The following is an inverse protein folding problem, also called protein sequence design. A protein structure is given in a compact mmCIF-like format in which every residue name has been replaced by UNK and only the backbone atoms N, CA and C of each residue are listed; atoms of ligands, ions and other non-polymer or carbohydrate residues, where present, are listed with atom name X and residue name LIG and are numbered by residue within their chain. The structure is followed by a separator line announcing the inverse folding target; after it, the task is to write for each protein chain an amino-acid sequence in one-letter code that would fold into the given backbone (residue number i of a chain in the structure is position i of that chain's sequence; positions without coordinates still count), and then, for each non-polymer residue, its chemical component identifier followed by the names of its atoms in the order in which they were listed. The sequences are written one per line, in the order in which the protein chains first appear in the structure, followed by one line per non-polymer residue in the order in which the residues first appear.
data_IF_026986465111
#
_entry.id   IF_026986465111
#
_cell.length_a   1.000
_cell.length_b   1.000
_cell.length_c   1.000
_cell.angle_alpha   90.00
_cell.angle_beta   90.00
_cell.angle_gamma   90.00
#
_symmetry.space_group_name_H-M   'P 1'
#
loop_
_entity.id
_entity.type
_entity.pdbx_description
1 polymer ?
#
# COMPACT_ATOMS: atom_id res chain seq x y z
N UNK A 1 14.44 15.50 17.97
CA UNK A 1 14.11 13.41 17.81
C UNK A 1 12.73 13.32 18.53
N UNK A 2 12.02 12.47 17.48
CA UNK A 2 10.68 12.01 17.89
C UNK A 2 10.79 10.93 19.19
N UNK A 3 10.66 12.01 20.13
CA UNK A 3 10.41 10.70 21.33
C UNK A 3 9.26 10.06 21.87
N UNK A 4 9.98 8.62 22.26
CA UNK A 4 9.11 7.49 21.60
C UNK A 4 8.93 6.95 23.41
N UNK A 5 8.43 8.15 24.19
CA UNK A 5 8.45 8.33 25.32
C UNK A 5 7.33 7.00 25.99
N UNK A 6 6.20 6.95 25.37
CA UNK A 6 5.21 6.37 25.98
C UNK A 6 5.51 4.69 26.08
N UNK A 7 6.31 3.90 25.79
CA UNK A 7 7.20 2.72 25.89
C UNK A 7 7.81 2.40 26.71
N UNK A 8 7.54 1.02 27.52
CA UNK A 8 7.95 0.62 28.58
C UNK A 8 9.48 -0.05 28.88
N UNK A 9 10.04 -0.13 27.74
CA UNK A 9 11.00 -0.63 27.89
C UNK A 9 11.71 -0.17 26.23
N UNK A 10 12.95 -0.28 26.20
CA UNK A 10 13.70 0.42 24.94
C UNK A 10 13.47 -0.67 23.75
N UNK A 11 13.03 0.51 22.76
CA UNK A 11 12.42 -0.13 21.22
C UNK A 11 14.11 -0.35 20.51
N UNK A 12 14.22 -1.44 19.73
CA UNK A 12 15.27 -2.41 19.17
C UNK A 12 14.49 -1.91 17.69
N UNK A 13 15.09 -0.92 16.77
CA UNK A 13 15.27 -1.00 15.77
C UNK A 13 15.62 -1.36 14.87
N UNK A 14 15.20 -1.73 13.70
CA UNK A 14 15.01 -2.59 12.44
C UNK A 14 14.77 -1.43 11.12
N UNK A 15 16.23 -0.96 10.08
CA UNK A 15 15.24 -0.17 8.77
C UNK A 15 14.26 -1.25 7.78
N UNK A 16 13.79 -0.41 7.60
CA UNK A 16 12.81 -0.43 6.42
C UNK A 16 12.79 0.13 5.35
N UNK A 17 12.43 -0.35 3.58
CA UNK A 17 12.56 0.29 2.54
C UNK A 17 11.13 0.68 2.36
N UNK A 18 11.05 2.40 2.41
CA UNK A 18 9.33 2.85 1.31
C UNK A 18 9.30 2.90 0.11
N UNK A 19 9.67 1.47 -0.52
CA UNK A 19 9.49 1.73 -2.04
C UNK A 19 8.57 2.17 -2.72
N UNK A 20 8.85 3.13 -3.31
CA UNK A 20 7.95 3.74 -4.39
C UNK A 20 7.13 4.62 -3.73
N UNK A 21 7.34 5.19 -2.70
CA UNK A 21 6.87 5.81 -1.38
C UNK A 21 5.61 5.19 -0.82
N UNK A 22 5.27 4.43 -1.47
CA UNK A 22 3.50 3.36 -0.54
C UNK A 22 3.66 2.38 -0.29
N UNK A 23 5.35 1.29 -0.18
CA UNK A 23 4.95 0.07 0.52
C UNK A 23 6.25 0.32 1.55
N UNK A 24 6.02 -0.46 2.60
CA UNK A 24 6.95 -1.17 3.42
C UNK A 24 7.50 -2.26 3.06
N UNK A 25 8.72 -2.72 2.52
CA UNK A 25 9.75 -3.55 2.53
C UNK A 25 10.68 -3.49 3.69
N UNK A 26 10.81 -4.73 4.19
CA UNK A 26 11.80 -5.33 5.41
C UNK A 26 12.36 -6.57 4.93
N UNK A 27 13.74 -6.46 5.69
CA UNK A 27 14.46 -7.68 5.31
C UNK A 27 13.98 -8.44 6.60
N UNK A 28 13.39 -10.16 6.21
CA UNK A 28 13.07 -11.20 7.44
C UNK A 28 13.81 -12.55 6.76
N UNK A 29 13.97 -13.31 7.96
CA UNK A 29 13.47 -14.91 7.74
C UNK A 29 12.76 -15.66 7.56
N UNK A 30 12.77 -16.72 6.64
CA UNK A 30 11.81 -17.16 6.29
C UNK A 30 12.02 -18.76 6.42
N UNK A 31 11.92 -19.45 7.24
CA UNK A 31 12.50 -20.85 7.34
C UNK A 31 14.04 -21.40 6.99
N UNK A 32 14.63 -20.39 7.87
CA UNK A 32 15.85 -19.92 7.91
C UNK A 32 17.13 -19.05 7.12
N UNK A 33 16.27 -19.16 6.06
CA UNK A 33 16.50 -18.04 4.79
C UNK A 33 16.29 -16.54 4.77
N UNK A 34 17.35 -15.86 4.03
CA UNK A 34 16.73 -14.48 4.76
C UNK A 34 16.49 -13.72 3.01
N UNK A 35 15.45 -12.86 3.29
CA UNK A 35 14.35 -12.73 2.26
C UNK A 35 13.81 -11.00 2.51
N UNK A 36 13.34 -10.56 1.59
CA UNK A 36 12.34 -9.39 1.14
C UNK A 36 11.28 -9.60 1.77
N UNK A 37 10.12 -9.02 2.33
CA UNK A 37 9.20 -8.89 2.58
C UNK A 37 8.14 -7.54 2.89
N UNK A 38 7.55 -7.64 2.19
CA UNK A 38 5.45 -6.63 2.57
C UNK A 38 5.16 -6.44 3.63
N UNK A 39 5.04 -5.89 4.73
CA UNK A 39 4.22 -5.80 5.47
C UNK A 39 2.95 -5.18 5.24
N UNK A 40 1.70 -6.28 5.29
CA UNK A 40 0.55 -5.69 5.58
C UNK A 40 -0.51 -6.46 6.01
N UNK A 41 -1.01 -5.21 6.75
CA UNK A 41 -1.99 -5.17 7.71
C UNK A 41 -3.20 -5.38 7.38
N UNK A 42 -3.54 -5.38 6.08
CA UNK A 42 -4.85 -6.07 5.23
C UNK A 42 -5.05 -7.07 5.26
N UNK A 43 -4.06 -7.84 5.35
CA UNK A 43 -3.80 -9.88 5.23
C UNK A 43 -4.21 -9.97 6.27
N UNK A 44 -5.08 -11.34 6.29
CA UNK A 44 -5.03 -11.55 7.45
C UNK A 44 -4.51 -12.41 8.15
N UNK A 45 -3.26 -13.10 7.01
CA UNK A 45 -2.66 -14.26 6.93
C UNK A 45 -1.34 -13.93 6.13
N UNK A 46 -0.19 -14.43 6.63
CA UNK A 46 0.95 -14.21 5.80
C UNK A 46 1.07 -15.06 4.39
N UNK A 47 2.13 -14.42 3.55
CA UNK A 47 2.24 -15.40 2.02
C UNK A 47 3.12 -15.16 2.20
N UNK A 48 3.91 -16.83 1.54
CA UNK A 48 5.33 -16.29 0.68
C UNK A 48 5.06 -16.78 -0.46
N UNK A 49 6.40 -16.84 -0.96
CA UNK A 49 5.78 -16.73 -2.80
C UNK A 49 5.74 -18.59 -2.87
N UNK A 50 5.51 -18.62 -4.35
CA UNK A 50 5.66 -20.59 -4.85
C UNK A 50 7.05 -20.49 -5.01
N UNK A 51 8.11 -19.48 -5.23
CA UNK A 51 9.75 -19.70 -5.71
C UNK A 51 10.03 -20.04 -4.54
N UNK A 52 10.14 -19.60 -3.25
CA UNK A 52 10.36 -19.21 -1.48
C UNK A 52 9.96 -20.79 -1.42
N UNK A 53 8.80 -21.29 -1.32
CA UNK A 53 8.47 -22.23 -0.94
C UNK A 53 8.57 -23.40 -1.95
N UNK A 54 9.21 -23.76 -3.20
CA UNK A 54 9.97 -24.69 -3.56
C UNK A 54 11.44 -25.05 -3.09
N UNK A 55 11.95 -23.65 -3.15
CA UNK A 55 13.81 -23.68 -2.67
C UNK A 55 13.62 -23.73 -0.97
N UNK A 56 12.74 -23.84 -0.08
CA UNK A 56 12.20 -24.09 1.14
C UNK A 56 11.94 -25.65 1.19
N UNK A 57 11.30 -26.16 0.55
CA UNK A 57 10.97 -27.88 -0.06
C UNK A 57 9.42 -27.89 1.03
N UNK A 58 8.65 -26.54 1.03
CA UNK A 58 7.33 -26.73 1.36
C UNK A 58 6.27 -27.41 0.65
N UNK A 59 6.07 -28.69 0.70
CA UNK A 59 5.14 -29.46 -0.18
C UNK A 59 3.85 -29.05 0.72
N UNK A 60 2.84 -28.65 0.20
CA UNK A 60 1.26 -28.90 0.61
C UNK A 60 0.49 -29.29 -0.45
N UNK A 61 -0.48 -29.93 -0.10
CA UNK A 61 -1.61 -30.22 -1.09
C UNK A 61 -2.84 -29.80 -0.53
N UNK A 62 -2.74 -28.87 0.41
CA UNK A 62 -4.09 -28.56 1.14
C UNK A 62 -4.16 -26.81 0.55
N UNK A 63 -5.35 -27.48 -0.02
CA UNK A 63 -5.95 -26.44 -1.01
C UNK A 63 -7.22 -25.72 -0.33
N UNK A 64 -6.80 -24.32 -0.37
CA UNK A 64 -7.84 -23.29 0.51
C UNK A 64 -8.49 -22.57 -0.27
N UNK A 65 -9.80 -21.99 -0.50
CA UNK A 65 -10.42 -20.90 -0.92
C UNK A 65 -10.35 -19.58 0.25
N UNK A 66 -9.66 -18.73 0.07
CA UNK A 66 -9.27 -17.81 0.60
C UNK A 66 -10.42 -16.13 0.17
N UNK A 67 -10.75 -15.03 0.76
CA UNK A 67 -10.93 -14.29 -0.03
C UNK A 67 -9.94 -12.91 -0.27
N UNK A 68 -10.03 -12.24 -1.21
CA UNK A 68 -8.82 -10.90 -1.55
C UNK A 68 -10.07 -9.96 -1.93
N UNK A 69 -9.23 -9.17 -2.07
CA UNK A 69 -9.86 -7.52 -2.74
C UNK A 69 -10.11 -7.87 -4.26
N UNK A 70 -10.25 -9.22 -4.99
CA UNK A 70 -10.76 -8.95 -6.39
C UNK A 70 -11.81 -10.20 -6.15
N UNK A 71 -11.90 -10.86 -5.36
CA UNK A 71 -12.91 -12.23 -4.86
C UNK A 71 -12.13 -13.38 -4.10
N UNK A 72 -12.96 -14.62 -4.65
CA UNK A 72 -12.22 -15.32 -3.93
C UNK A 72 -11.25 -16.33 -5.13
N UNK A 73 -9.91 -16.78 -4.39
CA UNK A 73 -9.15 -17.35 -4.98
C UNK A 73 -8.82 -19.14 -4.02
N UNK A 74 -8.34 -20.05 -5.06
CA UNK A 74 -7.75 -21.24 -4.27
C UNK A 74 -6.27 -21.12 -4.25
N UNK A 75 -5.96 -21.69 -2.86
CA UNK A 75 -4.63 -21.26 -2.45
C UNK A 75 -4.38 -22.43 -2.01
N UNK A 76 -2.48 -22.31 -2.03
CA UNK A 76 -2.09 -23.72 -1.20
C UNK A 76 -1.77 -23.33 0.04
N UNK A 77 -1.51 -24.00 1.28
CA UNK A 77 -1.06 -23.58 2.63
C UNK A 77 -0.04 -24.46 2.81
N UNK A 78 1.20 -23.93 3.21
CA UNK A 78 2.24 -24.62 3.83
C UNK A 78 1.91 -24.40 5.73
N UNK A 79 2.21 -25.22 5.86
CA UNK A 79 1.89 -25.31 7.71
C UNK A 79 3.19 -25.24 8.46
N UNK A 80 3.70 -24.75 10.02
CA UNK A 80 4.06 -24.75 10.80
C UNK A 80 5.91 -24.04 10.60
N UNK A 81 5.41 -23.06 9.29
CA UNK A 81 6.28 -22.18 8.90
C UNK A 81 7.16 -20.89 10.02
N UNK A 82 8.04 -21.23 10.21
CA UNK A 82 9.06 -20.26 10.93
C UNK A 82 9.40 -18.96 10.35
N UNK A 83 8.79 -17.88 11.03
CA UNK A 83 9.43 -16.46 10.22
C UNK A 83 10.00 -15.25 11.51
N UNK A 84 10.78 -15.03 11.18
CA UNK A 84 11.36 -14.33 12.04
C UNK A 84 11.54 -12.60 11.39
N UNK A 85 11.35 -12.06 12.41
CA UNK A 85 11.02 -10.65 12.08
C UNK A 85 11.69 -9.71 13.10
N UNK A 86 12.70 -9.10 13.21
CA UNK A 86 13.14 -7.89 14.00
C UNK A 86 13.68 -8.91 15.22
N UNK A 87 13.81 -9.97 15.03
CA UNK A 87 14.49 -10.83 16.23
C UNK A 87 13.40 -11.45 17.08
N UNK A 88 12.13 -11.31 16.45
CA UNK A 88 10.87 -11.73 17.02
C UNK A 88 10.76 -13.12 16.42
N UNK A 89 11.00 -14.09 16.62
CA UNK A 89 10.74 -15.33 15.99
C UNK A 89 9.65 -15.83 16.55
N UNK A 90 9.03 -16.24 15.24
CA UNK A 90 7.42 -16.72 15.04
C UNK A 90 7.06 -18.09 14.35
N UNK A 91 6.13 -18.69 14.85
CA UNK A 91 5.86 -20.33 14.28
C UNK A 91 4.52 -20.08 13.85
N UNK A 92 4.26 -19.89 12.37
CA UNK A 92 2.83 -19.69 12.03
C UNK A 92 2.17 -20.94 12.06
N UNK A 93 0.96 -20.82 12.46
CA UNK A 93 0.42 -22.42 12.19
C UNK A 93 -0.11 -22.86 10.36
N UNK A 94 -0.04 -21.60 9.59
CA UNK A 94 0.09 -22.09 8.55
C UNK A 94 0.36 -20.63 7.71
N UNK A 95 1.09 -20.54 6.24
CA UNK A 95 1.13 -19.46 5.33
C UNK A 95 0.81 -19.91 4.10
N UNK A 96 0.38 -19.02 3.22
CA UNK A 96 -0.70 -18.92 2.27
C UNK A 96 0.55 -19.03 0.80
N UNK A 97 0.49 -19.83 -0.14
CA UNK A 97 1.53 -19.87 -1.17
C UNK A 97 0.89 -19.24 -2.42
N UNK A 98 1.61 -17.96 -2.81
CA UNK A 98 1.11 -17.57 -4.41
C UNK A 98 1.94 -16.99 -5.16
N UNK A 99 1.58 -17.01 -6.20
CA UNK A 99 2.22 -15.71 -7.48
C UNK A 99 2.79 -14.31 -6.66
N UNK A 100 3.77 -14.27 -6.57
CA UNK A 100 4.71 -12.75 -6.17
C UNK A 100 5.27 -12.21 -7.25
N UNK A 101 5.61 -12.49 -8.61
CA UNK A 101 5.90 -12.43 -9.45
C UNK A 101 5.45 -11.05 -9.86
N UNK A 102 4.47 -10.77 -10.47
CA UNK A 102 3.59 -9.25 -10.58
C UNK A 102 3.98 -8.11 -10.04
N UNK A 103 3.94 -8.49 -8.23
CA UNK A 103 4.40 -7.44 -6.73
C UNK A 103 6.00 -7.34 -7.32
N UNK A 104 6.66 -8.58 -7.14
CA UNK A 104 8.24 -7.89 -7.67
C UNK A 104 8.52 -7.07 -8.32
N UNK A 105 7.85 -7.72 -9.80
CA UNK A 105 8.12 -6.59 -11.03
C UNK A 105 7.74 -5.38 -10.70
N UNK A 106 6.46 -4.85 -10.23
CA UNK A 106 6.25 -3.39 -10.02
C UNK A 106 7.04 -2.74 -8.81
N UNK A 107 7.56 -3.33 -7.94
CA UNK A 107 8.18 -2.91 -6.51
C UNK A 107 10.28 -2.82 -7.69
N UNK A 108 10.21 -3.21 -8.42
CA UNK A 108 11.84 -3.23 -9.66
C UNK A 108 12.92 -4.22 -8.46
N UNK A 109 12.27 -5.08 -7.58
CA UNK A 109 13.03 -6.40 -6.62
C UNK A 109 12.05 -7.32 -6.19
N UNK A 110 12.81 -8.67 -6.25
CA UNK A 110 12.26 -9.42 -5.36
C UNK A 110 11.50 -9.26 -4.01
N UNK A 111 10.43 -10.22 -3.93
CA UNK A 111 9.80 -9.81 -2.99
C UNK A 111 9.47 -11.35 -2.78
N UNK A 112 9.91 -11.98 -1.67
CA UNK A 112 9.14 -13.51 -1.72
C UNK A 112 8.46 -14.02 -0.40
N UNK A 113 7.69 -12.69 0.36
CA UNK A 113 6.90 -12.81 1.55
C UNK A 113 6.36 -11.55 1.46
N UNK A 114 4.37 -12.07 2.25
CA UNK A 114 3.80 -10.81 2.50
C UNK A 114 3.28 -11.35 3.84
N UNK A 115 3.91 -9.87 4.88
CA UNK A 115 3.57 -10.24 6.32
C UNK A 115 2.42 -9.47 6.60
N UNK A 116 1.29 -10.89 7.34
CA UNK A 116 -0.23 -10.15 7.26
C UNK A 116 0.30 -10.16 9.05
N UNK A 117 -1.15 -9.81 9.48
CA UNK A 117 -2.00 -9.52 10.73
C UNK A 117 -1.71 -10.87 11.54
N UNK A 118 -1.28 -12.15 11.19
CA UNK A 118 -1.13 -13.47 12.04
C UNK A 118 0.43 -12.60 12.53
N UNK A 119 1.29 -12.12 12.25
CA UNK A 119 2.36 -11.64 12.55
C UNK A 119 2.61 -10.41 13.67
N UNK A 120 1.44 -9.91 13.82
CA UNK A 120 1.13 -9.06 14.82
C UNK A 120 0.48 -9.12 15.61
N UNK A 121 0.02 -10.23 15.59
CA UNK A 121 -0.78 -10.93 16.46
C UNK A 121 0.13 -10.98 18.25
N UNK A 122 -0.17 -10.66 19.18
CA UNK A 122 0.45 -10.66 20.60
C UNK A 122 1.62 -10.07 20.24
N UNK A 123 1.64 -8.83 19.03
CA UNK A 123 2.78 -7.70 19.09
C UNK A 123 2.05 -6.42 19.46
N UNK A 124 2.99 -5.73 19.88
CA UNK A 124 3.16 -4.44 19.37
C UNK A 124 4.17 -3.61 18.67
N UNK A 125 3.63 -3.22 16.90
CA UNK A 125 4.04 -3.07 16.23
C UNK A 125 5.21 -1.18 16.67
N UNK A 126 5.76 -0.72 16.70
CA UNK A 126 6.17 0.88 16.43
C UNK A 126 6.76 0.82 14.94
N UNK A 127 6.16 2.10 13.99
CA UNK A 127 6.44 2.71 12.86
C UNK A 127 6.96 3.68 12.84
N UNK A 128 8.56 4.71 12.68
CA UNK A 128 8.89 5.61 12.73
C UNK A 128 9.10 5.59 11.11
N UNK A 129 8.06 6.43 10.43
CA UNK A 129 8.42 6.72 8.99
C UNK A 129 9.83 7.43 8.71
N UNK A 130 9.58 8.69 9.92
CA UNK A 130 11.07 9.74 9.80
C UNK A 130 12.40 9.65 9.30
N UNK A 131 12.25 7.81 9.72
CA UNK A 131 14.04 7.64 9.81
C UNK A 131 13.79 6.15 9.20
N UNK A 132 12.34 6.15 8.53
CA UNK A 132 12.71 4.33 7.82
C UNK A 132 13.07 3.16 8.89
N UNK A 133 12.21 2.67 9.98
CA UNK A 133 12.30 2.17 10.64
C UNK A 133 11.59 1.78 11.41
N UNK A 134 11.36 0.20 12.21
CA UNK A 134 10.08 -0.61 12.51
C UNK A 134 11.06 -0.86 13.86
N UNK A 135 9.76 -1.04 14.96
CA UNK A 135 10.38 -2.61 15.89
C UNK A 135 8.93 -3.00 16.03
N UNK A 136 9.21 -4.48 16.84
CA UNK A 136 8.29 -5.28 16.69
C UNK A 136 8.49 -5.90 18.70
N UNK A 137 7.67 -6.11 19.39
CA UNK A 137 7.77 -6.07 20.63
C UNK A 137 6.88 -6.89 20.84
N UNK A 138 6.63 -7.17 22.42
CA UNK A 138 5.48 -7.70 23.04
C UNK A 138 3.89 -6.77 23.04
N UNK A 139 2.77 -7.74 22.73
CA UNK A 139 1.89 -6.29 23.42
C UNK A 139 1.63 -5.84 24.54
N UNK A 140 0.77 -4.72 24.60
CA UNK A 140 0.60 -4.11 25.68
C UNK A 140 1.91 -3.58 26.33
N UNK A 141 2.89 -2.90 25.61
CA UNK A 141 4.18 -2.50 25.93
C UNK A 141 3.96 -0.72 25.88
N UNK A 142 3.33 -0.27 25.23
CA UNK A 142 2.90 1.04 24.90
C UNK A 142 1.68 1.33 25.94
N UNK A 143 1.78 2.52 26.83
CA UNK A 143 0.86 3.16 28.04
C UNK A 143 0.17 4.56 26.94
N UNK A 144 1.29 5.15 25.76
CA UNK A 144 0.77 6.18 25.53
C UNK A 144 1.71 7.69 25.95
N UNK A 145 1.89 8.43 25.35
CA UNK A 145 2.86 9.70 25.83
C UNK A 145 2.18 10.84 25.68
N UNK A 146 2.68 12.00 25.44
CA UNK A 146 2.38 13.57 25.15
C UNK A 146 1.46 13.95 24.16
N UNK A 147 2.19 13.34 23.21
CA UNK A 147 1.54 13.60 21.70
C UNK A 147 1.36 12.83 21.01
N UNK A 148 0.81 11.80 21.35
CA UNK A 148 0.00 10.12 21.18
C UNK A 148 -1.46 10.24 21.20
N UNK A 149 -2.15 10.51 20.04
CA UNK A 149 -3.58 10.20 20.70
C UNK A 149 -4.19 8.53 19.98
N UNK A 150 -4.90 8.30 20.71
CA UNK A 150 -5.47 6.73 21.00
C UNK A 150 -6.34 6.76 20.51
N UNK A 151 -6.79 5.48 19.24
CA UNK A 151 -7.77 5.31 18.53
C UNK A 151 -8.24 3.61 19.16
N UNK A 152 -9.55 3.26 18.88
CA UNK A 152 -9.67 2.00 18.71
C UNK A 152 -9.44 0.93 17.85
N UNK A 153 -9.11 -0.33 17.78
CA UNK A 153 -9.34 -1.19 16.52
C UNK A 153 -10.50 -2.13 16.99
N UNK A 154 -10.76 -2.24 16.18
CA UNK A 154 -11.66 -3.58 15.69
C UNK A 154 -11.42 -4.70 14.80
N UNK A 155 -12.48 -5.57 14.56
CA UNK A 155 -12.01 -6.23 13.35
C UNK A 155 -13.89 -6.36 12.49
N UNK A 156 -13.47 -6.24 11.66
CA UNK A 156 -14.63 -6.57 10.39
C UNK A 156 -15.17 -8.23 10.31
N UNK A 157 -15.86 -8.71 9.41
CA UNK A 157 -16.30 -9.64 9.49
C UNK A 157 -15.52 -11.07 8.75
N UNK A 158 -14.45 -10.14 7.95
CA UNK A 158 -13.67 -11.13 7.33
C UNK A 158 -12.56 -10.74 8.01
N UNK A 159 -12.01 -10.27 9.01
CA UNK A 159 -11.08 -10.16 9.78
C UNK A 159 -10.31 -8.61 9.71
N UNK A 160 -11.01 -7.56 9.00
CA UNK A 160 -10.66 -6.37 8.66
C UNK A 160 -10.04 -6.07 9.93
N UNK A 161 -8.81 -5.18 9.71
CA UNK A 161 -8.80 -4.60 11.18
C UNK A 161 -9.24 -3.08 10.69
N UNK A 162 -10.33 -2.28 11.51
CA UNK A 162 -10.61 -1.57 11.30
C UNK A 162 -10.18 0.14 12.62
N UNK A 163 -10.83 1.07 11.90
CA UNK A 163 -10.65 2.24 12.51
C UNK A 163 -11.26 3.08 12.37
N UNK A 164 -12.14 3.94 13.17
CA UNK A 164 -13.25 5.03 12.91
C UNK A 164 -12.56 6.54 12.01
N UNK A 165 -12.62 6.82 11.11
CA UNK A 165 -12.47 8.00 10.00
C UNK A 165 -13.57 8.66 9.64
N UNK A 166 -13.25 10.26 9.65
CA UNK A 166 -14.53 10.52 8.81
C UNK A 166 -13.88 11.26 7.54
N UNK A 167 -14.52 11.64 6.90
CA UNK A 167 -14.29 12.24 4.80
C UNK A 167 -15.35 13.27 4.67
N UNK A 168 -14.27 14.11 4.27
CA UNK A 168 -15.12 15.72 3.70
C UNK A 168 -16.19 16.02 5.10
N UNK A 169 -16.00 15.42 6.23
CA UNK A 169 -16.66 16.21 7.44
C UNK A 169 -17.76 15.40 7.62
N UNK A 170 -17.91 14.27 6.96
CA UNK A 170 -19.15 13.11 7.30
C UNK A 170 -18.99 12.46 8.51
N UNK A 171 -19.98 11.84 9.24
CA UNK A 171 -19.36 11.04 10.36
C UNK A 171 -18.50 10.26 10.51
N UNK A 172 -17.74 9.82 11.49
CA UNK A 172 -16.84 8.30 11.55
C UNK A 172 -17.42 7.29 11.20
N UNK A 173 -16.96 6.96 10.17
CA UNK A 173 -17.18 5.50 9.75
C UNK A 173 -16.38 4.53 9.69
N UNK A 174 -16.66 3.15 10.06
CA UNK A 174 -15.40 2.42 9.76
C UNK A 174 -14.49 2.00 8.60
N UNK A 175 -13.30 2.36 8.66
CA UNK A 175 -11.94 1.93 7.60
C UNK A 175 -11.38 1.13 8.03
N UNK A 176 -10.64 0.25 6.55
CA UNK A 176 -9.66 -0.81 7.09
C UNK A 176 -8.53 -0.13 7.60
N UNK A 177 -7.46 -0.25 7.85
CA UNK A 177 -6.42 0.10 8.50
C UNK A 177 -5.28 -0.91 7.46
N UNK A 178 -4.47 0.00 6.15
CA UNK A 178 -4.07 -0.91 5.30
C UNK A 178 -2.89 -0.88 5.43
N UNK A 179 -1.83 -1.08 5.89
CA UNK A 179 -0.32 -0.79 5.10
C UNK A 179 0.29 -1.39 4.31
N UNK A 180 -0.99 -2.55 3.61
CA UNK A 180 -0.56 -3.01 2.27
C UNK A 180 -0.96 -2.05 1.10
N UNK A 181 -1.79 -1.42 1.87
CA UNK A 181 -2.57 -0.60 0.50
C UNK A 181 -1.67 0.75 -0.18
N UNK A 182 -1.56 0.56 -0.83
CA UNK A 182 -0.42 1.59 -1.90
C UNK A 182 -1.47 3.22 -1.78
N UNK A 183 -2.81 2.88 -1.98
CA UNK A 183 -3.36 4.00 -2.48
C UNK A 183 -3.45 5.06 -0.95
N UNK A 184 -3.68 6.07 -0.86
CA UNK A 184 -3.86 6.84 0.46
C UNK A 184 -5.14 6.62 1.11
N UNK A 185 -6.52 7.24 0.19
CA UNK A 185 -8.09 6.48 0.38
C UNK A 185 -8.41 5.93 -0.39
N UNK A 186 -8.87 4.66 -0.38
CA UNK A 186 -9.93 4.29 -0.61
C UNK A 186 -11.61 4.49 -0.33
N UNK A 187 -12.72 4.33 -1.14
CA UNK A 187 -13.97 4.51 -0.55
C UNK A 187 -14.72 3.62 -1.36
N UNK A 188 -16.01 2.69 -0.56
CA UNK A 188 -16.69 2.37 -1.19
C UNK A 188 -17.43 2.80 -2.05
N UNK A 189 -17.72 2.70 -3.32
CA UNK A 189 -18.53 3.04 -4.48
C UNK A 189 -19.99 3.15 -4.01
N UNK A 190 -20.84 2.85 -2.91
CA UNK A 190 -22.23 2.74 -2.25
C UNK A 190 -21.58 3.74 -1.79
N UNK A 191 -20.69 4.26 -0.66
CA UNK A 191 -20.79 5.14 0.02
C UNK A 191 -20.28 6.40 -0.23
N UNK A 192 -19.87 6.26 -1.36
CA UNK A 192 -19.79 7.83 -2.45
C UNK A 192 -20.92 8.11 -3.37
N UNK A 193 -21.79 7.70 -3.41
CA UNK A 193 -23.27 7.84 -4.07
C UNK A 193 -24.17 8.39 -3.12
N UNK A 194 -24.29 7.68 -1.59
CA UNK A 194 -25.08 7.87 -0.97
C UNK A 194 -24.86 9.55 -0.51
N UNK A 195 -23.61 9.66 -0.50
CA UNK A 195 -22.83 11.01 -0.09
C UNK A 195 -22.60 12.13 -0.61
N UNK A 196 -22.98 11.80 -1.99
CA UNK A 196 -23.04 12.28 -3.13
C UNK A 196 -21.24 13.36 -3.12
N UNK A 197 -20.32 12.47 -3.03
CA UNK A 197 -18.95 12.56 -2.25
C UNK A 197 -18.09 13.13 -3.37
N UNK A 198 -18.54 13.13 -4.87
CA UNK A 198 -18.05 13.58 -6.18
C UNK A 198 -18.13 14.75 -6.82
N UNK A 199 -20.03 15.00 -5.97
CA UNK A 199 -20.57 16.53 -6.42
C UNK A 199 -19.49 17.86 -6.47
N UNK A 200 -19.24 18.31 -7.37
CA UNK A 200 -18.81 19.72 -7.86
C UNK A 200 -16.95 19.00 -7.33
N UNK A 201 -16.28 18.10 -7.23
CA UNK A 201 -15.37 17.76 -7.17
C UNK A 201 -14.93 17.10 -8.86
N UNK A 202 -13.45 17.89 -9.39
CA UNK A 202 -12.79 16.93 -10.24
C UNK A 202 -12.70 15.24 -9.89
N UNK A 203 -12.50 14.48 -11.32
CA UNK A 203 -12.54 13.35 -11.01
C UNK A 203 -12.07 12.84 -12.36
N UNK A 204 -11.62 11.63 -12.54
CA UNK A 204 -11.00 11.05 -13.66
C UNK A 204 -10.96 9.23 -13.49
N UNK A 205 -10.66 8.47 -14.80
CA UNK A 205 -10.68 7.23 -14.49
C UNK A 205 -9.06 6.70 -13.91
N UNK A 206 -9.06 5.53 -13.44
CA UNK A 206 -7.67 5.31 -12.70
C UNK A 206 -8.15 3.44 -13.15
N UNK A 207 -6.69 2.73 -12.41
CA UNK A 207 -6.94 1.13 -12.34
C UNK A 207 -6.14 0.53 -11.34
N UNK A 208 -6.82 -0.50 -10.48
CA UNK A 208 -5.98 -0.96 -8.99
C UNK A 208 -5.26 -2.06 -9.88
N UNK A 209 -3.82 -2.45 -9.64
CA UNK A 209 -3.74 -3.79 -9.93
C UNK A 209 -3.47 -4.40 -8.14
N UNK A 210 -3.98 -5.54 -8.55
CA UNK A 210 -3.65 -6.65 -7.27
C UNK A 210 -3.75 -7.95 -7.45
N UNK A 211 -3.87 -8.82 -6.60
CA UNK A 211 -3.10 -10.68 -6.97
C UNK A 211 -4.26 -11.00 -7.97
N UNK A 212 -5.34 -10.46 -8.08
CA UNK A 212 -6.99 -10.80 -8.96
C UNK A 212 -6.99 -10.30 -9.91
N UNK A 213 -5.67 -9.05 -10.01
CA UNK A 213 -5.98 -8.83 -11.88
C UNK A 213 -5.77 -7.34 -11.62
N UNK A 214 -6.76 -6.71 -12.55
CA UNK A 214 -6.85 -5.36 -12.56
C UNK A 214 -8.68 -4.72 -12.76
N UNK A 215 -8.57 -3.55 -11.73
CA UNK A 215 -9.99 -3.44 -11.31
C UNK A 215 -9.84 -1.98 -11.78
N UNK A 216 -11.14 -1.72 -12.49
CA UNK A 216 -11.50 -0.46 -12.97
C UNK A 216 -11.89 0.59 -11.80
N UNK A 217 -11.41 1.74 -11.46
CA UNK A 217 -11.52 2.90 -10.51
C UNK A 217 -11.78 4.53 -11.14
N UNK A 218 -12.56 5.45 -10.21
CA UNK A 218 -12.74 6.73 -10.31
C UNK A 218 -11.75 7.18 -9.51
N UNK A 219 -10.16 7.94 -9.46
CA UNK A 219 -9.64 8.64 -9.11
C UNK A 219 -10.55 10.50 -8.77
N UNK A 220 -9.96 10.99 -7.09
CA UNK A 220 -10.56 12.21 -7.20
C UNK A 220 -9.37 12.83 -5.96
N UNK A 221 -9.81 14.23 -5.88
CA UNK A 221 -9.11 14.67 -4.24
C UNK A 221 -10.12 14.46 -3.08
N UNK A 222 -9.68 13.95 -2.14
CA UNK A 222 -10.48 14.04 -1.15
C UNK A 222 -10.29 15.36 -0.43
N UNK A 223 -11.47 15.93 -0.13
CA UNK A 223 -10.80 17.52 0.18
C UNK A 223 -10.58 17.52 1.96
N UNK A 224 -10.51 16.68 2.67
CA UNK A 224 -9.81 15.86 3.88
C UNK A 224 -10.61 14.77 4.46
N UNK A 225 -9.62 14.06 5.29
CA UNK A 225 -9.41 12.81 5.88
C UNK A 225 -9.36 13.10 7.31
N UNK A 226 -10.46 12.75 8.14
CA UNK A 226 -10.29 12.70 10.16
C UNK A 226 -9.63 11.49 9.94
N UNK A 227 -8.39 11.35 11.11
CA UNK A 227 -7.93 9.68 11.82
C UNK A 227 -7.80 10.74 12.88
N UNK A 228 -8.40 9.84 13.76
CA UNK A 228 -9.02 10.35 15.26
C UNK A 228 -8.75 11.73 15.26
N UNK A 229 -8.46 12.38 15.91
CA UNK A 229 -8.26 13.76 16.34
C UNK A 229 -7.42 14.79 15.05
N UNK A 230 -7.04 14.04 14.33
CA UNK A 230 -6.13 14.45 13.33
C UNK A 230 -6.60 14.90 12.04
N UNK A 231 -6.13 16.13 11.41
CA UNK A 231 -7.01 16.40 9.77
C UNK A 231 -5.97 16.07 8.69
N UNK A 232 -5.89 15.78 7.80
CA UNK A 232 -5.80 15.76 6.79
C UNK A 232 -6.34 16.08 5.47
N UNK A 233 -6.09 17.52 5.03
CA UNK A 233 -5.78 17.92 4.14
C UNK A 233 -5.94 17.58 2.68
N UNK A 234 -6.09 17.07 1.26
CA UNK A 234 -5.99 17.17 0.28
C UNK A 234 -5.75 15.90 0.23
N UNK A 235 -6.52 14.59 0.25
CA UNK A 235 -5.73 13.19 0.20
C UNK A 235 -6.29 12.87 -1.10
N UNK A 236 -5.34 12.26 -1.91
CA UNK A 236 -5.60 11.43 -2.95
C UNK A 236 -6.60 10.04 -2.55
N UNK A 237 -7.49 10.06 -3.42
CA UNK A 237 -8.56 9.30 -3.04
C UNK A 237 -8.99 8.53 -4.41
N UNK A 238 -9.68 7.12 -4.61
CA UNK A 238 -10.02 6.47 -5.27
C UNK A 238 -11.48 5.72 -5.10
N UNK A 239 -11.94 5.48 -5.92
CA UNK A 239 -13.39 4.27 -5.69
C UNK A 239 -13.35 2.94 -6.78
N UNK A 240 -13.13 2.35 -6.15
CA UNK A 240 -12.98 0.69 -6.98
C UNK A 240 -14.49 0.90 -7.60
N UNK A 241 -14.69 0.01 -9.01
CA UNK A 241 -15.61 -0.64 -9.38
C UNK A 241 -16.52 -1.46 -8.16
N UNK A 242 -15.84 -2.22 -7.62
CA UNK A 242 -16.32 -3.16 -6.73
C UNK A 242 -15.41 -3.03 -5.06
N UNK A 243 -16.41 -3.51 -4.42
CA UNK A 243 -16.47 -3.12 -2.94
C UNK A 243 -16.55 -4.48 -2.31
N UNK A 244 -15.81 -5.26 -2.00
CA UNK A 244 -16.15 -6.63 -0.97
C UNK A 244 -16.29 -6.44 0.66
N UNK A 245 -15.59 -5.73 1.12
CA UNK A 245 -16.12 -5.52 2.74
C UNK A 245 -17.59 -5.13 3.00
N UNK A 246 -18.18 -5.71 3.72
CA UNK A 246 -19.38 -5.59 4.56
C UNK A 246 -19.57 -4.64 5.66
N UNK A 247 -18.07 -4.43 6.26
CA UNK A 247 -17.94 -4.09 7.47
C UNK A 247 -16.91 -2.67 7.62
N UNK A 248 -16.70 -2.39 6.49
CA UNK A 248 -16.02 -0.84 6.51
C UNK A 248 -16.43 -0.30 5.12
N UNK A 249 -16.37 1.08 5.32
CA UNK A 249 -16.67 2.02 3.94
C UNK A 249 -15.92 2.69 3.08
N UNK A 250 -14.41 2.36 3.10
CA UNK A 250 -13.21 2.27 2.57
C UNK A 250 -12.23 1.79 3.62
N UNK A 251 -10.63 2.39 2.91
CA UNK A 251 -9.44 1.67 3.39
C UNK A 251 -8.58 3.02 3.58
N UNK A 252 -8.13 3.41 4.48
CA UNK A 252 -7.00 4.15 4.99
C UNK A 252 -5.47 3.39 4.46
N UNK A 253 -4.70 3.86 3.73
CA UNK A 253 -3.23 3.15 3.11
C UNK A 253 -2.07 3.64 3.40
N UNK A 254 -1.21 3.09 3.16
CA UNK A 254 0.14 3.46 4.11
C UNK A 254 0.30 5.26 3.36
N UNK A 255 0.23 5.79 2.27
CA UNK A 255 0.56 6.95 1.83
C UNK A 255 -0.03 8.08 3.42
N UNK A 256 -1.29 7.86 3.53
CA UNK A 256 -1.95 8.76 4.64
C UNK A 256 -1.55 8.17 6.18
N UNK A 257 -1.54 6.57 6.33
CA UNK A 257 -0.88 6.53 7.39
C UNK A 257 0.69 6.70 7.54
N UNK A 258 1.55 6.83 6.57
CA UNK A 258 2.93 6.99 6.69
C UNK A 258 2.61 8.94 7.54
N UNK A 259 2.23 9.24 7.32
CA UNK A 259 1.53 10.83 7.84
C UNK A 259 1.66 10.77 9.58
N UNK A 260 2.16 9.63 9.89
CA UNK A 260 1.80 9.53 11.57
C UNK A 260 3.21 8.70 11.59
N UNK A 261 3.82 8.74 12.89
CA UNK A 261 4.33 7.93 13.51
C UNK A 261 3.24 7.03 14.50
N UNK A 262 3.45 5.36 13.96
CA UNK A 262 2.33 4.87 14.69
C UNK A 262 2.70 3.97 15.90
N UNK A 263 2.06 3.49 16.34
CA UNK A 263 2.10 2.28 17.39
C UNK A 263 0.84 1.27 17.36
N UNK A 264 1.13 0.10 16.67
CA UNK A 264 -0.30 -1.07 16.53
C UNK A 264 0.18 -2.06 17.34
N UNK A 265 -1.28 -2.41 17.78
CA UNK A 265 -1.24 -3.47 18.87
C UNK A 265 -2.83 -4.07 18.58
N UNK A 266 -2.56 -4.96 17.54
CA UNK A 266 -3.88 -5.71 17.29
C UNK A 266 -4.46 -6.12 18.44
N UNK A 267 -3.85 -6.97 18.86
CA UNK A 267 -4.25 -7.70 20.15
C UNK A 267 -4.78 -6.96 21.71
N UNK A 268 -3.90 -6.23 21.80
CA UNK A 268 -4.56 -4.99 22.75
C UNK A 268 -5.94 -4.36 22.32
N UNK A 269 -5.88 -3.94 20.94
CA UNK A 269 -7.00 -3.37 19.99
C UNK A 269 -6.52 -2.20 19.89
N UNK A 270 -5.61 -1.42 20.33
CA UNK A 270 -5.23 0.00 20.32
C UNK A 270 -4.11 0.32 19.26
N UNK A 271 -4.19 1.42 18.82
CA UNK A 271 -3.78 1.99 17.61
C UNK A 271 -3.37 3.48 18.04
N UNK A 272 -2.08 4.14 17.62
CA UNK A 272 -1.42 5.18 18.33
C UNK A 272 -1.21 5.91 17.08
N UNK A 273 -0.99 7.23 17.48
CA UNK A 273 -1.06 8.25 15.79
C UNK A 273 -0.74 9.22 16.56
N UNK A 274 0.93 9.73 16.16
CA UNK A 274 1.01 11.14 16.67
C UNK A 274 1.95 11.70 14.96
N UNK A 275 1.87 12.82 14.43
CA UNK A 275 2.20 13.36 13.29
C UNK A 275 3.43 13.06 12.81
N UNK A 276 4.03 12.39 12.30
CA UNK A 276 5.20 12.46 11.52
C UNK A 276 6.08 13.86 11.25
N UNK A 277 7.26 13.43 11.40
CA UNK A 277 7.93 14.87 11.76
C UNK A 277 8.43 15.63 10.11
N UNK A 278 8.55 14.29 9.66
CA UNK A 278 9.15 14.35 7.99
C UNK A 278 7.99 13.20 7.33
N UNK A 279 6.71 13.53 7.02
CA UNK A 279 5.94 12.63 6.39
C UNK A 279 6.70 12.44 4.61
N UNK A 280 5.76 11.04 4.53
CA UNK A 280 6.14 10.71 2.79
C UNK A 280 5.42 11.69 2.21
N UNK A 281 5.47 12.36 1.14
CA UNK A 281 4.55 13.17 0.16
C UNK A 281 3.71 12.11 -0.09
N UNK A 282 2.34 12.11 0.17
CA UNK A 282 1.15 11.46 -1.06
C UNK A 282 0.92 11.73 -2.11
N UNK A 283 1.53 10.84 -2.96
CA UNK A 283 2.04 11.44 -4.39
C UNK A 283 0.70 11.35 -5.25
N UNK A 284 0.56 12.69 -6.25
CA UNK A 284 -0.43 12.93 -6.89
C UNK A 284 0.09 12.78 -8.57
N UNK A 285 -0.80 11.67 -8.95
CA UNK A 285 -0.20 11.41 -10.43
C UNK A 285 -0.34 13.14 -11.62
N UNK A 286 0.27 12.78 -12.15
CA UNK A 286 -0.25 14.33 -13.19
C UNK A 286 -0.05 13.86 -14.92
N UNK A 287 0.07 12.47 -15.03
CA UNK A 287 -0.19 12.23 -16.19
C UNK A 287 -0.66 11.52 -16.51
N UNK A 288 -1.85 10.61 -16.02
CA UNK A 288 -2.78 10.43 -16.74
C UNK A 288 -2.45 8.75 -17.02
N UNK A 289 -1.31 8.04 -16.59
CA UNK A 289 -1.20 6.73 -17.15
C UNK A 289 -1.56 5.88 -16.29
N UNK A 290 -1.87 4.85 -16.53
CA UNK A 290 -1.97 3.22 -15.75
C UNK A 290 -0.31 2.71 -16.36
N UNK A 291 0.57 2.32 -15.54
CA UNK A 291 1.51 1.63 -16.37
C UNK A 291 2.19 0.86 -15.26
N UNK A 292 2.25 -0.48 -15.94
CA UNK A 292 3.16 -1.38 -15.63
C UNK A 292 4.36 -1.69 -16.11
N UNK A 293 5.97 -2.23 -15.37
CA UNK A 293 6.81 -2.59 -15.63
C UNK A 293 6.97 -3.71 -16.65
N UNK A 294 7.55 -3.95 -17.38
CA UNK A 294 7.61 -5.33 -18.19
C UNK A 294 9.00 -4.93 -18.75
N UNK A 295 9.93 -5.93 -18.40
CA UNK A 295 11.12 -6.62 -19.29
C UNK A 295 11.47 -5.22 -19.41
N UNK A 296 12.12 -4.35 -19.13
CA UNK A 296 13.00 -2.71 -19.24
C UNK A 296 12.47 -1.90 -20.02
N UNK A 297 10.64 -1.86 -20.31
CA UNK A 297 9.92 -1.37 -21.32
C UNK A 297 8.65 -0.78 -19.84
N UNK A 298 7.90 0.39 -20.57
CA UNK A 298 6.69 0.77 -19.69
C UNK A 298 5.76 0.31 -20.29
N UNK A 299 4.74 -0.36 -20.29
CA UNK A 299 3.52 -1.08 -21.06
C UNK A 299 2.82 -0.31 -20.27
N UNK A 300 1.48 1.08 -21.12
CA UNK A 300 0.68 1.72 -21.07
C UNK A 300 -0.78 0.70 -20.79
N UNK A 301 -1.10 0.31 -19.21
CA UNK A 301 -2.18 -0.18 -19.18
C UNK A 301 -3.28 0.31 -18.99
N UNK A 302 -3.85 1.55 -19.04
CA UNK A 302 -4.64 2.71 -18.84
C UNK A 302 -4.11 4.11 -19.53
N UNK A 303 -5.06 4.69 -19.66
CA UNK A 303 -5.02 6.41 -19.77
C UNK A 303 -6.29 6.67 -19.08
N UNK A 304 -6.52 7.69 -18.13
CA UNK A 304 -7.20 7.99 -17.35
C UNK A 304 -7.64 9.52 -18.21
N UNK A 305 -9.31 9.56 -18.10
CA UNK A 305 -10.37 10.58 -18.53
C UNK A 305 -9.83 11.71 -18.45
N UNK A 306 -9.41 12.52 -19.22
CA UNK A 306 -9.39 14.19 -19.30
C UNK A 306 -7.77 13.97 -18.85
N UNK A 307 -6.90 13.55 -18.57
CA UNK A 307 -5.45 13.80 -18.59
C UNK A 307 -4.86 13.92 -19.45
N UNK A 308 -3.59 14.76 -19.25
CA UNK A 308 -2.49 14.59 -20.44
C UNK A 308 -2.07 13.73 -21.08
N UNK A 309 -2.26 12.56 -20.80
CA UNK A 309 -2.17 11.30 -21.46
C UNK A 309 -3.29 11.06 -22.01
N UNK A 310 -4.27 10.94 -22.16
CA UNK A 310 -5.27 11.13 -23.31
C UNK A 310 -5.77 12.37 -23.85
N UNK A 311 -4.89 13.72 -23.69
CA UNK A 311 -5.06 15.00 -24.35
C UNK A 311 -3.97 14.96 -26.10
N UNK A 312 -3.31 13.87 -25.12
CA UNK A 312 -1.79 13.65 -25.82
C UNK A 312 -1.95 12.42 -27.53
N UNK A 313 -3.40 11.86 -27.00
CA UNK A 313 -3.54 10.88 -27.73
C UNK A 313 -2.78 9.21 -27.44
N UNK A 314 -2.30 9.36 -26.23
CA UNK A 314 -2.21 7.79 -25.65
C UNK A 314 -3.04 7.06 -25.70
N UNK A 315 -2.53 5.39 -25.71
CA UNK A 315 -3.71 4.73 -25.20
C UNK A 315 -3.22 2.97 -24.61
N UNK A 316 -3.78 2.36 -24.13
CA UNK A 316 -3.60 1.26 -23.34
C UNK A 316 -2.64 0.23 -24.78
N UNK A 317 -1.90 -0.41 -24.31
CA UNK A 317 -1.39 -0.64 -25.61
C UNK A 317 0.09 -0.23 -25.72
N UNK A 318 0.20 0.93 -25.99
CA UNK A 318 0.96 1.82 -26.14
C UNK A 318 2.26 1.34 -25.27
N UNK A 319 3.56 1.43 -25.48
CA UNK A 319 4.80 1.47 -24.47
C UNK A 319 5.66 2.38 -24.61
N UNK A 320 6.12 2.80 -23.47
CA UNK A 320 7.17 3.91 -23.18
C UNK A 320 8.43 3.18 -23.25
N UNK A 321 9.34 3.48 -24.11
CA UNK A 321 10.94 3.17 -23.71
C UNK A 321 11.79 3.91 -23.53
N UNK A 322 11.75 5.43 -23.25
CA UNK A 322 12.44 6.11 -22.70
C UNK A 322 11.75 7.99 -22.12
N UNK A 323 12.21 8.07 -21.02
CA UNK A 323 11.52 9.35 -20.68
C UNK A 323 12.55 10.28 -20.31
N UNK A 324 12.88 11.39 -20.74
CA UNK A 324 14.16 12.38 -20.74
C UNK A 324 15.13 12.33 -21.17
N UNK A 325 15.17 11.24 -22.42
CA UNK A 325 16.53 10.63 -23.31
C UNK A 325 16.87 9.55 -22.50
N UNK A 326 16.42 9.29 -20.78
CA UNK A 326 16.73 8.00 -20.00
C UNK A 326 16.08 7.12 -20.52
N UNK A 327 16.36 6.22 -21.03
CA UNK A 327 16.05 4.55 -21.11
C UNK A 327 15.34 4.01 -20.10
N UNK A 328 14.10 3.61 -20.48
CA UNK A 328 13.51 2.50 -19.33
C UNK A 328 14.64 0.91 -19.19
N UNK A 329 15.05 0.73 -17.91
CA UNK A 329 15.23 -0.69 -17.26
C UNK A 329 15.33 -0.85 -16.15
N UNK A 330 15.74 -1.72 -15.45
CA UNK A 330 15.66 -2.89 -14.57
C UNK A 330 15.83 -1.55 -13.20
N UNK A 331 16.73 -0.53 -13.61
CA UNK A 331 16.97 0.42 -12.96
C UNK A 331 16.03 1.79 -12.61
N UNK A 332 14.80 1.48 -13.28
CA UNK A 332 13.94 2.77 -13.21
C UNK A 332 12.73 2.91 -11.92
N UNK A 333 12.86 1.75 -11.03
CA UNK A 333 11.93 1.70 -9.54
C UNK A 333 13.31 2.26 -8.87
N UNK A 334 14.62 1.48 -9.13
CA UNK A 334 15.97 1.80 -8.14
C UNK A 334 15.95 3.11 -7.89
N UNK A 335 16.16 3.87 -9.37
CA UNK A 335 16.99 5.36 -9.19
C UNK A 335 15.91 6.24 -9.32
N UNK A 336 14.72 5.97 -8.69
CA UNK A 336 13.60 7.16 -8.57
C UNK A 336 13.12 7.66 -9.97
N UNK A 337 13.41 7.36 -11.17
CA UNK A 337 13.31 7.90 -12.46
C UNK A 337 11.46 7.19 -12.69
N UNK A 338 11.04 6.66 -12.00
CA UNK A 338 9.55 6.71 -11.99
C UNK A 338 8.85 7.99 -11.40
N UNK A 339 9.73 8.45 -11.04
CA UNK A 339 9.31 9.87 -9.65
C UNK A 339 8.63 10.71 -11.03
N UNK A 340 9.04 10.96 -12.15
CA UNK A 340 8.81 12.25 -13.50
C UNK A 340 7.12 11.72 -13.45
N UNK A 341 6.49 10.95 -12.84
CA UNK A 341 4.83 10.94 -13.16
C UNK A 341 4.24 11.45 -11.75
N UNK A 342 5.03 12.29 -10.87
CA UNK A 342 4.37 12.38 -9.69
C UNK A 342 5.39 14.51 -9.78
N UNK A 343 5.84 14.61 -10.81
CA UNK A 343 6.15 15.86 -11.08
C UNK A 343 5.40 16.94 -10.92
N UNK A 344 5.59 18.29 -10.74
CA UNK A 344 4.26 19.41 -10.81
C UNK A 344 4.37 19.58 -11.59
N UNK A 345 2.81 20.34 -11.83
CA UNK A 345 2.20 20.27 -12.84
C UNK A 345 2.65 21.63 -13.77
N UNK A 346 2.72 21.65 -15.18
CA UNK A 346 3.56 22.43 -16.00
C UNK A 346 4.76 22.00 -16.23
N UNK A 347 5.42 20.83 -15.23
CA UNK A 347 6.56 20.19 -15.86
C UNK A 347 5.93 19.84 -17.17
N UNK A 348 7.31 19.72 -18.51
CA UNK A 348 7.58 19.38 -19.63
C UNK A 348 8.18 17.91 -19.31
N UNK A 349 7.63 16.69 -20.31
CA UNK A 349 8.31 15.49 -20.06
C UNK A 349 8.79 15.35 -21.52
N UNK A 350 9.27 14.75 -21.93
CA UNK A 350 9.46 13.79 -23.48
C UNK A 350 9.42 12.23 -23.06
N UNK A 351 8.62 11.32 -23.95
CA UNK A 351 8.20 10.08 -23.93
C UNK A 351 8.63 9.78 -25.59
N UNK A 352 9.64 8.47 -25.45
CA UNK A 352 9.77 7.97 -26.72
C UNK A 352 9.03 6.42 -26.65
N UNK A 353 8.31 6.57 -28.06
CA UNK A 353 7.61 5.14 -27.63
C UNK A 353 7.78 4.26 -28.72
N UNK A 354 7.19 2.80 -28.59
CA UNK A 354 7.93 1.62 -29.45
C UNK A 354 8.21 2.06 -30.85
N UNK A 355 7.43 3.06 -31.65
CA UNK A 355 8.05 3.25 -33.24
C UNK A 355 9.36 4.54 -33.03
N UNK A 356 9.66 5.01 -31.78
CA UNK A 356 10.86 6.02 -31.68
C UNK A 356 10.41 7.10 -31.89
N UNK A 357 8.93 7.12 -31.97
CA UNK A 357 8.34 8.65 -31.72
C UNK A 357 8.75 9.37 -30.75
N UNK A 358 9.32 10.88 -30.77
CA UNK A 358 9.35 11.62 -29.43
C UNK A 358 7.97 12.26 -29.16
N UNK A 359 7.18 12.01 -27.75
CA UNK A 359 6.31 12.76 -27.47
C UNK A 359 6.75 13.90 -26.74
N UNK A 360 5.78 14.53 -26.73
CA UNK A 360 5.86 15.56 -25.27
C UNK A 360 4.71 15.74 -24.32
N UNK A 361 4.70 15.56 -23.08
CA UNK A 361 3.36 15.74 -22.08
C UNK A 361 4.39 16.56 -21.24
N UNK A 362 2.59 17.59 -21.01
CA UNK A 362 2.73 18.89 -20.31
C UNK A 362 2.18 18.10 -19.06
N UNK A 363 2.41 17.76 -17.36
CA UNK A 363 2.08 17.86 -16.34
C UNK A 363 1.01 18.16 -15.90
N UNK A 364 -0.20 18.09 -15.26
CA UNK A 364 -1.26 18.47 -14.96
C UNK A 364 -2.48 18.43 -13.94
N UNK A 365 -2.84 18.73 -12.91
CA UNK A 365 -3.56 18.34 -12.32
C UNK A 365 -4.83 17.80 -12.95
N UNK A 366 -6.05 16.57 -12.73
CA UNK A 366 -6.45 16.17 -14.14
C UNK A 366 -8.01 15.29 -12.75
N UNK A 367 -7.39 15.56 -11.67
CA UNK A 367 -8.42 14.81 -10.63
C UNK A 367 -8.46 15.42 -9.11
#
# INVERSE_FOLDING_TARGET
MSNWDGFVAPLQWQPFKLVTGDTIVIPITVGGRPVEAILDSGSAASIVSSSLAEKLGMTSNEQRIIRGVGGRASVLLARNVVVDLAGERRRLPFVVISDLKSISSALGRPVDAVLGEDMLTQRCLALDFNNSRLSLGASGRFDGGQEWKRMLLSHGSNRELLVDASVAGLPNTPMIFDLGNSTALMLDPAFVGEHNLLQGIRQSTAVIGGVDGITPATTFMAKHVMLGESRIPSVPALTPSTWISTSAKGSVGLPLISQFDVVLDVTAKQLWLRPAWHAPPMLEDHTGFGLSLDNGQLSVVHVAAHSPAAKEGWRAGDRVLAINDRKIDESYIKDQHWRWRFMPPGTMVTLRDQIGRVRKLVLADYY
#
